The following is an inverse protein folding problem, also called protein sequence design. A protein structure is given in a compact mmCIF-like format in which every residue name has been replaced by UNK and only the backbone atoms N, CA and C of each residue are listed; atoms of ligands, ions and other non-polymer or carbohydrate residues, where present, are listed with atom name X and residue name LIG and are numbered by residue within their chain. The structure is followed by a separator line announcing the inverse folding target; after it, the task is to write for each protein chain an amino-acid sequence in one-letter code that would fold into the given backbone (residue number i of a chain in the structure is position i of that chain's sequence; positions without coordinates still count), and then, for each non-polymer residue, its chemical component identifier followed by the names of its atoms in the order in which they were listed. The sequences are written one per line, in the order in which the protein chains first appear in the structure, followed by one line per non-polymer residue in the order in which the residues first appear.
data_IF_122399603048
#
_entry.id   IF_122399603048
#
_cell.length_a   1.000
_cell.length_b   1.000
_cell.length_c   1.000
_cell.angle_alpha   90.00
_cell.angle_beta   90.00
_cell.angle_gamma   90.00
#
_symmetry.space_group_name_H-M   'P 1'
#
loop_
_entity.id
_entity.type
_entity.pdbx_description
1 polymer ?
#
# COMPACT_ATOMS: atom_id res chain seq x y z
N UNK A 1 1.32 41.36 41.30
CA UNK A 1 1.92 39.94 41.46
C UNK A 1 2.30 39.57 39.99
N UNK A 2 2.29 39.48 39.10
CA UNK A 2 1.79 39.30 37.91
C UNK A 2 2.67 38.33 37.24
N UNK A 3 2.22 36.67 37.00
CA UNK A 3 3.19 35.54 36.77
C UNK A 3 3.80 35.70 35.20
N UNK A 4 4.69 35.12 34.67
CA UNK A 4 5.44 34.87 33.89
C UNK A 4 4.98 33.48 33.49
N UNK A 5 4.19 32.95 32.74
CA UNK A 5 3.82 31.74 31.82
C UNK A 5 5.61 31.99 30.91
N UNK A 6 6.11 30.87 30.94
CA UNK A 6 6.94 30.10 29.96
C UNK A 6 6.97 30.22 28.69
N UNK A 7 7.70 31.15 27.88
CA UNK A 7 8.07 30.91 26.50
C UNK A 7 7.87 29.42 25.91
N UNK A 8 8.43 28.82 26.39
CA UNK A 8 8.21 26.90 25.41
C UNK A 8 7.72 26.32 25.50
N UNK A 9 6.39 26.65 25.64
CA UNK A 9 4.85 26.21 25.46
C UNK A 9 4.23 26.61 23.98
N UNK A 10 4.55 27.55 23.81
CA UNK A 10 4.26 28.38 22.23
C UNK A 10 5.23 27.54 20.99
N UNK A 11 6.61 27.00 21.22
CA UNK A 11 7.25 26.61 20.34
C UNK A 11 6.60 25.08 20.07
N UNK A 12 6.23 24.64 20.19
CA UNK A 12 5.50 23.21 20.53
C UNK A 12 4.44 22.74 19.96
N UNK A 13 3.65 23.93 19.23
CA UNK A 13 2.60 24.24 18.77
C UNK A 13 2.65 24.65 17.67
N UNK A 14 3.25 25.49 17.68
CA UNK A 14 3.60 25.69 16.33
C UNK A 14 4.48 24.86 15.46
N UNK A 15 5.19 24.25 15.91
CA UNK A 15 5.57 22.66 15.04
C UNK A 15 5.48 22.10 14.71
N UNK A 16 3.79 21.08 15.59
CA UNK A 16 3.07 20.33 15.65
C UNK A 16 1.82 21.02 14.48
N UNK A 17 1.44 22.12 14.27
CA UNK A 17 0.98 22.72 13.08
C UNK A 17 1.61 22.84 11.75
N UNK A 18 2.96 23.35 11.93
CA UNK A 18 3.49 23.04 10.37
C UNK A 18 3.66 21.41 9.82
N UNK A 19 4.06 20.41 10.82
CA UNK A 19 4.28 19.02 10.42
C UNK A 19 2.39 18.60 9.54
N UNK A 20 1.32 19.02 10.61
CA UNK A 20 0.19 18.63 9.90
C UNK A 20 0.01 19.60 8.54
N UNK A 21 0.71 20.74 8.48
CA UNK A 21 0.09 21.36 7.14
C UNK A 21 1.14 21.02 5.93
N UNK A 22 2.14 20.54 6.35
CA UNK A 22 2.99 19.74 5.14
C UNK A 22 2.82 18.49 4.52
N UNK A 23 2.25 17.90 5.41
CA UNK A 23 1.43 16.40 5.06
C UNK A 23 0.09 16.55 4.20
N UNK A 24 -0.74 17.62 4.17
CA UNK A 24 -1.68 17.90 3.79
C UNK A 24 -1.17 18.45 1.86
N UNK A 25 -0.05 18.86 2.36
CA UNK A 25 0.45 19.56 0.82
C UNK A 25 1.42 19.02 -0.10
N UNK A 26 1.44 17.94 0.17
CA UNK A 26 2.28 16.43 -0.98
C UNK A 26 1.20 15.46 -0.99
N UNK A 27 0.00 15.73 -0.90
CA UNK A 27 -1.23 14.57 -1.64
C UNK A 27 -2.24 16.02 -2.83
N UNK A 28 -2.35 17.05 -2.12
CA UNK A 28 -3.50 18.09 -2.93
C UNK A 28 -2.80 18.29 -4.67
N UNK A 29 -1.79 17.49 -5.32
CA UNK A 29 -1.49 17.84 -6.72
C UNK A 29 -1.90 16.49 -7.88
N UNK A 30 -2.48 15.97 -7.61
CA UNK A 30 -3.48 15.40 -8.65
C UNK A 30 -5.15 15.73 -8.30
N UNK A 31 -5.66 16.57 -8.66
CA UNK A 31 -6.66 16.39 -9.33
C UNK A 31 -7.20 17.94 -9.51
N UNK A 32 -6.83 17.99 -10.80
CA UNK A 32 -7.53 19.23 -12.12
C UNK A 32 -7.06 19.49 -13.19
N UNK A 33 -7.98 18.32 -14.08
CA UNK A 33 -8.20 18.76 -15.37
C UNK A 33 -9.77 18.29 -15.98
N UNK A 34 -10.48 19.10 -16.38
CA UNK A 34 -11.66 19.20 -17.25
C UNK A 34 -12.51 18.55 -16.85
N UNK A 35 -13.72 18.67 -16.56
CA UNK A 35 -15.73 18.21 -17.11
C UNK A 35 -15.38 18.97 -18.20
N UNK A 36 -15.96 17.48 -18.85
CA UNK A 36 -16.92 18.10 -20.21
C UNK A 36 -18.33 16.72 -20.25
N UNK A 37 -19.23 17.45 -19.58
CA UNK A 37 -20.22 16.45 -19.40
C UNK A 37 -20.39 16.39 -21.05
N UNK A 38 -21.11 14.76 -21.52
CA UNK A 38 -21.94 14.99 -22.60
C UNK A 38 -22.78 13.59 -22.18
N UNK A 39 -24.45 14.17 -21.75
CA UNK A 39 -25.42 13.54 -21.34
C UNK A 39 -25.82 12.83 -23.00
N UNK A 40 -24.94 11.47 -22.55
CA UNK A 40 -25.53 10.22 -23.59
C UNK A 40 -26.43 9.67 -22.64
N UNK A 41 -27.62 9.38 -23.60
CA UNK A 41 -28.98 9.06 -23.41
C UNK A 41 -29.01 7.34 -23.42
N UNK A 42 -29.54 6.70 -22.30
CA UNK A 42 -29.67 5.61 -22.48
C UNK A 42 -30.58 4.82 -23.13
N UNK A 43 -30.23 4.68 -24.30
CA UNK A 43 -30.57 3.23 -25.73
C UNK A 43 -30.58 1.94 -24.70
N UNK A 44 -31.02 1.05 -24.30
CA UNK A 44 -30.85 -0.44 -23.72
C UNK A 44 -30.14 -1.02 -25.00
N UNK A 45 -29.29 -1.92 -25.18
CA UNK A 45 -28.76 -2.90 -26.33
C UNK A 45 -28.71 -4.15 -25.55
N UNK A 46 -29.95 -4.66 -26.13
CA UNK A 46 -30.29 -6.31 -25.88
C UNK A 46 -28.46 -7.03 -25.69
N UNK A 47 -28.79 -7.97 -24.57
CA UNK A 47 -27.83 -8.43 -23.99
C UNK A 47 -27.19 -9.53 -25.09
N UNK A 48 -26.56 -9.46 -25.92
CA UNK A 48 -26.30 -11.03 -26.79
C UNK A 48 -25.48 -11.66 -25.79
N UNK A 49 -26.18 -13.15 -25.96
CA UNK A 49 -25.17 -14.19 -25.80
C UNK A 49 -24.08 -14.67 -25.95
N UNK A 50 -22.68 -14.50 -25.35
CA UNK A 50 -21.90 -14.56 -25.54
C UNK A 50 -21.00 -15.41 -26.93
N UNK A 51 -20.63 -15.19 -27.67
CA UNK A 51 -20.00 -16.37 -28.72
C UNK A 51 -19.10 -16.82 -28.32
N UNK A 52 -19.17 -18.18 -28.76
CA UNK A 52 -18.71 -18.87 -28.12
C UNK A 52 -16.89 -19.64 -28.64
N UNK A 53 -16.74 -18.29 -29.37
CA UNK A 53 -15.00 -18.79 -30.00
C UNK A 53 -14.70 -17.30 -29.75
N UNK A 54 -14.37 -16.86 -28.70
CA UNK A 54 -12.96 -16.39 -28.16
C UNK A 54 -11.72 -16.76 -28.53
N UNK A 55 -11.29 -16.39 -29.19
CA UNK A 55 -9.79 -16.66 -29.86
C UNK A 55 -8.71 -16.51 -28.59
N UNK A 56 -7.65 -17.42 -28.17
CA UNK A 56 -7.31 -17.41 -26.64
C UNK A 56 -6.31 -16.47 -26.72
N UNK A 57 -6.25 -15.12 -26.28
CA UNK A 57 -5.78 -14.06 -25.66
C UNK A 57 -4.34 -14.36 -25.50
N UNK A 58 -3.42 -13.84 -26.36
CA UNK A 58 -1.79 -14.48 -25.79
C UNK A 58 -1.73 -14.22 -25.04
N UNK A 59 -1.11 -14.74 -24.07
CA UNK A 59 -0.92 -14.71 -22.27
C UNK A 59 0.88 -13.85 -22.41
N UNK A 60 1.17 -12.85 -21.92
CA UNK A 60 2.30 -11.90 -21.76
C UNK A 60 3.04 -12.43 -20.43
N UNK A 61 3.92 -12.79 -20.57
CA UNK A 61 4.77 -13.19 -19.04
C UNK A 61 5.98 -12.68 -19.02
N UNK A 62 5.98 -12.33 -17.70
CA UNK A 62 7.60 -10.99 -17.21
C UNK A 62 8.49 -11.76 -17.77
N UNK A 63 9.80 -11.22 -18.24
CA UNK A 63 11.07 -11.48 -18.62
C UNK A 63 11.84 -10.72 -17.37
N UNK A 64 13.07 -11.72 -16.74
CA UNK A 64 13.58 -10.71 -16.09
C UNK A 64 14.72 -8.97 -16.44
N UNK A 65 14.37 -8.85 -17.56
CA UNK A 65 14.74 -7.53 -17.81
C UNK A 65 13.42 -6.51 -17.73
N UNK A 66 12.39 -7.42 -17.23
CA UNK A 66 11.14 -6.20 -17.26
C UNK A 66 11.09 -5.59 -15.74
N UNK A 67 11.75 -6.76 -15.14
CA UNK A 67 11.34 -6.36 -13.59
C UNK A 67 11.63 -5.05 -12.80
N UNK A 68 12.71 -4.77 -13.32
CA UNK A 68 13.26 -3.20 -12.56
C UNK A 68 12.54 -2.19 -13.38
N UNK A 69 11.82 -2.53 -14.12
CA UNK A 69 11.52 -1.03 -15.33
C UNK A 69 10.53 -0.26 -13.96
N UNK A 70 10.87 0.75 -14.22
CA UNK A 70 9.57 1.81 -13.33
C UNK A 70 9.20 3.32 -14.29
N UNK A 71 8.24 3.44 -13.93
CA UNK A 71 7.36 4.95 -14.69
C UNK A 71 7.55 6.31 -13.74
N UNK A 72 7.70 5.89 -12.30
CA UNK A 72 8.24 6.88 -11.90
C UNK A 72 8.83 6.47 -10.89
N UNK A 73 9.57 7.38 -9.72
CA UNK A 73 10.46 7.46 -8.75
C UNK A 73 10.48 8.59 -7.53
N UNK A 74 9.91 8.43 -6.52
CA UNK A 74 10.04 9.31 -5.21
C UNK A 74 11.23 9.49 -4.05
N UNK A 75 11.73 10.06 -3.93
CA UNK A 75 13.07 10.04 -3.07
C UNK A 75 12.91 11.36 -1.89
N UNK A 76 12.44 11.38 -1.34
CA UNK A 76 12.42 12.66 -0.08
C UNK A 76 11.38 13.78 -1.09
N UNK A 77 11.82 14.44 -1.42
CA UNK A 77 10.84 15.50 -2.02
C UNK A 77 10.81 15.43 -3.41
N UNK A 78 11.61 14.54 -3.94
CA UNK A 78 11.60 14.48 -5.61
C UNK A 78 11.39 13.41 -5.79
N UNK A 79 10.25 13.66 -6.99
CA UNK A 79 9.23 13.00 -8.24
C UNK A 79 10.27 13.24 -9.47
N UNK A 80 9.78 11.87 -10.00
CA UNK A 80 10.80 11.93 -11.57
C UNK A 80 10.16 10.77 -11.99
N UNK A 81 9.77 11.18 -13.51
CA UNK A 81 8.74 10.62 -14.26
C UNK A 81 9.08 10.04 -15.63
N UNK A 82 9.04 8.42 -15.85
CA UNK A 82 9.79 7.90 -17.23
C UNK A 82 8.62 7.61 -17.73
N UNK A 83 7.63 8.08 -18.70
CA UNK A 83 6.67 7.52 -19.26
C UNK A 83 7.21 5.81 -20.39
N UNK A 84 8.53 6.12 -20.80
CA UNK A 84 9.20 5.35 -21.81
C UNK A 84 9.66 4.19 -21.13
N UNK A 85 9.73 4.20 -19.62
CA UNK A 85 10.55 3.91 -18.47
C UNK A 85 11.52 3.75 -18.37
N UNK A 86 12.56 3.83 -16.87
CA UNK A 86 13.51 3.54 -16.51
C UNK A 86 14.12 2.47 -15.75
N UNK A 87 15.49 1.68 -15.79
CA UNK A 87 15.84 0.68 -15.17
C UNK A 87 15.93 0.83 -14.11
N UNK A 88 15.57 1.10 -12.61
CA UNK A 88 15.95 0.80 -11.13
C UNK A 88 17.01 0.24 -11.03
N UNK A 89 18.20 0.93 -10.54
CA UNK A 89 19.11 0.16 -9.97
C UNK A 89 19.70 -0.22 -9.07
N UNK A 90 18.84 0.74 -8.00
CA UNK A 90 19.59 0.91 -6.68
C UNK A 90 18.16 1.16 -5.54
N UNK A 91 18.16 0.35 -4.26
CA UNK A 91 17.17 0.11 -3.01
C UNK A 91 16.91 -1.27 -3.47
N UNK A 92 16.88 -1.66 -4.83
CA UNK A 92 16.18 -2.86 -4.59
C UNK A 92 17.13 -3.98 -5.79
N UNK A 93 16.96 -5.60 -4.87
CA UNK A 93 16.85 -6.58 -5.82
C UNK A 93 15.87 -7.28 -6.41
N UNK A 94 15.50 -7.27 -7.52
CA UNK A 94 14.32 -8.49 -7.98
C UNK A 94 14.50 -9.27 -8.46
N UNK A 95 14.77 -10.48 -8.56
CA UNK A 95 14.43 -11.48 -9.05
C UNK A 95 13.03 -12.38 -9.71
N UNK A 96 12.79 -12.86 -10.89
CA UNK A 96 11.76 -14.39 -11.26
C UNK A 96 12.57 -15.53 -10.62
N UNK A 97 11.70 -16.19 -9.88
CA UNK A 97 11.80 -17.43 -9.26
C UNK A 97 10.57 -18.23 -9.95
N UNK A 98 10.47 -19.42 -10.01
CA UNK A 98 9.76 -20.46 -10.17
C UNK A 98 8.83 -20.83 -8.84
N UNK A 99 7.85 -21.31 -9.15
CA UNK A 99 6.55 -21.61 -8.04
C UNK A 99 7.31 -22.53 -7.24
N UNK A 100 8.02 -23.75 -7.35
CA UNK A 100 8.33 -24.66 -6.63
C UNK A 100 9.37 -23.80 -5.05
N UNK A 101 9.96 -23.10 -5.56
CA UNK A 101 11.23 -22.53 -4.79
C UNK A 101 10.24 -21.39 -4.37
N UNK A 102 9.18 -20.38 -4.95
CA UNK A 102 8.61 -19.79 -3.88
C UNK A 102 7.08 -20.50 -2.41
N UNK A 103 6.76 -21.76 -2.99
CA UNK A 103 6.29 -22.90 -2.10
C UNK A 103 7.44 -23.47 -1.39
N UNK A 104 8.40 -23.69 -1.32
CA UNK A 104 9.92 -24.44 -0.38
C UNK A 104 9.72 -23.07 0.57
N UNK A 105 9.65 -21.14 0.06
CA UNK A 105 9.79 -20.78 1.13
C UNK A 105 8.64 -20.25 1.71
N UNK A 106 7.48 -20.26 1.92
CA UNK A 106 6.73 -20.22 2.46
C UNK A 106 6.23 -20.64 3.66
N UNK A 107 7.22 -21.56 4.24
CA UNK A 107 7.36 -22.17 5.87
C UNK A 107 7.62 -21.47 6.31
N UNK A 108 8.57 -20.45 5.80
CA UNK A 108 10.19 -19.50 6.80
C UNK A 108 9.33 -17.94 6.39
N UNK A 109 8.01 -17.99 6.27
CA UNK A 109 7.18 -16.56 6.53
C UNK A 109 7.44 -16.26 7.81
N UNK A 110 7.23 -15.00 8.11
CA UNK A 110 7.19 -14.01 9.27
C UNK A 110 6.08 -13.37 8.87
N UNK A 111 5.79 -13.52 10.20
CA UNK A 111 4.11 -12.83 11.14
C UNK A 111 4.65 -12.11 12.26
N UNK A 112 3.97 -10.79 11.86
CA UNK A 112 4.63 -9.74 13.57
C UNK A 112 3.02 -9.16 13.92
N UNK A 113 2.08 -9.91 13.16
CA UNK A 113 0.46 -9.38 13.55
C UNK A 113 0.45 -10.10 14.69
N UNK A 114 -0.03 -9.41 15.81
CA UNK A 114 -0.58 -9.88 16.94
C UNK A 114 -2.29 -9.78 17.12
N UNK A 115 -3.07 -10.93 16.80
CA UNK A 115 -4.68 -10.65 16.97
C UNK A 115 -4.90 -11.05 18.37
N UNK A 116 -3.74 -10.96 19.49
CA UNK A 116 -4.20 -10.90 20.59
C UNK A 116 -5.22 -10.53 21.36
N UNK A 117 -6.13 -9.58 20.42
CA UNK A 117 -6.51 -8.10 21.09
C UNK A 117 -7.71 -8.23 19.62
N UNK A 118 -8.35 -9.06 19.44
CA UNK A 118 -9.28 -9.07 18.04
C UNK A 118 -10.62 -7.87 18.62
N UNK A 119 -10.14 -6.65 17.89
CA UNK A 119 -11.10 -5.87 18.17
C UNK A 119 -12.37 -6.19 16.84
N UNK A 120 -13.43 -5.86 17.63
CA UNK A 120 -15.13 -6.18 16.97
C UNK A 120 -15.37 -4.97 16.59
N UNK A 121 -15.84 -4.53 15.31
CA UNK A 121 -16.60 -2.98 15.13
C UNK A 121 -17.97 -2.98 15.96
N UNK A 122 -18.38 -1.98 16.71
CA UNK A 122 -19.67 -1.89 16.79
C UNK A 122 -20.50 -0.91 16.65
N UNK A 123 -21.50 -0.71 16.21
CA UNK A 123 -22.30 0.03 15.76
C UNK A 123 -21.42 1.15 14.63
N UNK A 124 -20.51 0.65 13.93
CA UNK A 124 -19.47 1.59 12.86
C UNK A 124 -18.82 2.02 13.48
N UNK A 125 -18.59 1.60 14.77
CA UNK A 125 -17.29 2.00 15.49
C UNK A 125 -16.47 0.98 16.37
N UNK A 126 -14.81 1.47 15.70
CA UNK A 126 -13.89 0.60 15.89
C UNK A 126 -13.11 1.43 17.69
N UNK A 127 -13.11 0.98 18.81
CA UNK A 127 -12.67 1.02 19.63
C UNK A 127 -11.48 0.38 20.38
N UNK A 128 -10.19 1.41 19.91
CA UNK A 128 -8.57 0.60 20.27
C UNK A 128 -7.89 0.73 22.11
N UNK A 129 -8.22 0.15 22.71
CA UNK A 129 -7.25 0.43 23.98
C UNK A 129 -6.21 0.51 23.62
N UNK A 130 -5.49 2.02 24.33
CA UNK A 130 -4.01 2.48 24.28
C UNK A 130 -3.83 2.32 25.61
N UNK A 131 -2.43 2.92 25.98
CA UNK A 131 -1.93 2.56 27.14
C UNK A 131 -2.45 4.16 27.77
N UNK A 132 -2.52 5.16 27.43
CA UNK A 132 -3.46 6.29 28.10
C UNK A 132 -4.49 6.34 27.95
N UNK A 133 -5.36 6.25 26.67
CA UNK A 133 -7.03 6.40 26.75
C UNK A 133 -7.25 5.55 25.50
N UNK A 134 -8.61 6.08 24.99
CA UNK A 134 -8.99 5.04 23.92
C UNK A 134 -8.95 5.54 22.40
N UNK A 135 -8.50 5.44 21.28
CA UNK A 135 -8.52 5.74 19.92
C UNK A 135 -10.24 5.38 19.33
N UNK A 136 -11.15 5.81 19.59
CA UNK A 136 -12.32 5.39 18.39
C UNK A 136 -12.37 6.36 16.78
N UNK A 137 -12.65 5.07 16.12
CA UNK A 137 -12.61 5.45 14.51
C UNK A 137 -13.69 5.09 14.30
N UNK A 138 -14.29 6.53 13.84
CA UNK A 138 -16.03 5.94 13.09
C UNK A 138 -16.17 5.95 12.00
N UNK A 139 -16.85 4.85 11.63
CA UNK A 139 -17.16 4.89 9.96
C UNK A 139 -17.84 6.22 9.59
N UNK A 140 -17.67 6.77 8.35
CA UNK A 140 -18.45 7.51 8.28
C UNK A 140 -19.43 7.09 6.77
N UNK A 141 -20.87 7.01 7.10
CA UNK A 141 -21.69 7.32 5.98
C UNK A 141 -21.71 8.32 5.21
N UNK A 142 -21.05 8.11 3.89
CA UNK A 142 -21.25 9.12 3.03
C UNK A 142 -21.10 8.69 1.48
N UNK A 143 -22.17 9.29 0.53
CA UNK A 143 -22.57 8.48 -0.84
C UNK A 143 -20.97 8.99 -1.37
N UNK A 144 -20.09 9.97 -1.36
CA UNK A 144 -18.85 10.27 -2.02
C UNK A 144 -17.66 10.17 -1.35
N UNK A 145 -17.85 10.36 0.00
CA UNK A 145 -17.10 10.55 1.04
C UNK A 145 -16.97 9.85 2.08
N UNK A 146 -17.93 8.39 1.87
CA UNK A 146 -17.41 7.50 3.14
C UNK A 146 -16.37 6.82 2.82
N UNK A 147 -15.97 6.59 4.42
CA UNK A 147 -14.93 6.09 4.88
C UNK A 147 -15.09 4.62 6.06
N UNK A 148 -14.76 3.89 5.59
CA UNK A 148 -14.82 2.30 6.76
C UNK A 148 -13.46 2.04 7.16
N UNK A 149 -13.85 1.92 8.80
CA UNK A 149 -12.26 0.93 9.49
C UNK A 149 -12.22 -0.38 9.73
N UNK A 150 -11.69 -0.94 9.50
CA UNK A 150 -11.35 -2.40 9.83
C UNK A 150 -9.74 -2.87 10.62
N UNK A 151 -10.07 -2.85 12.00
CA UNK A 151 -8.86 -3.37 12.86
C UNK A 151 -7.81 -4.53 12.28
N UNK A 152 -7.29 -4.20 12.25
CA UNK A 152 -6.36 -5.84 11.21
C UNK A 152 -5.29 -6.59 12.44
N UNK A 153 -4.72 -5.23 13.10
CA UNK A 153 -3.91 -5.96 14.26
C UNK A 153 -3.26 -5.15 14.93
N UNK A 154 -1.85 -6.01 16.12
CA UNK A 154 -1.09 -4.94 16.88
C UNK A 154 0.20 -5.36 16.22
N UNK A 155 1.22 -4.30 15.71
CA UNK A 155 2.34 -5.11 15.60
C UNK A 155 3.47 -4.83 16.66
N UNK A 156 3.80 -5.61 17.76
CA UNK A 156 4.64 -5.19 18.87
C UNK A 156 5.77 -4.68 18.50
N UNK A 157 6.25 -5.00 17.29
CA UNK A 157 7.81 -5.01 17.34
C UNK A 157 7.74 -3.23 17.00
N UNK A 158 6.73 -2.38 16.70
CA UNK A 158 6.67 -1.13 15.85
C UNK A 158 5.98 -0.52 16.84
N UNK A 159 5.30 -0.62 18.62
CA UNK A 159 4.57 -0.56 19.08
C UNK A 159 3.01 0.65 18.52
N UNK A 160 2.57 -0.37 17.72
CA UNK A 160 1.58 0.23 16.65
C UNK A 160 0.12 -0.44 16.54
N UNK A 161 -0.82 -0.02 16.26
CA UNK A 161 -1.60 -0.48 15.76
C UNK A 161 -2.11 -0.73 14.31
N UNK A 162 -2.22 -1.41 13.65
CA UNK A 162 -2.65 -1.12 12.13
C UNK A 162 -3.93 -1.61 11.53
N UNK A 163 -4.91 -0.70 10.76
CA UNK A 163 -6.23 -0.34 10.71
C UNK A 163 -6.08 0.44 9.27
N UNK A 164 -6.86 -0.75 8.59
CA UNK A 164 -7.34 -0.60 7.09
C UNK A 164 -8.57 0.36 6.95
N UNK A 165 -8.38 1.14 5.64
CA UNK A 165 -9.39 1.90 5.26
C UNK A 165 -9.65 2.17 4.29
N UNK A 166 -11.18 1.86 3.84
CA UNK A 166 -11.89 1.46 2.70
C UNK A 166 -12.76 3.19 2.68
N UNK A 167 -12.66 4.08 1.06
CA UNK A 167 -13.03 4.78 0.09
C UNK A 167 -13.88 4.26 -0.88
N UNK A 168 -14.76 4.65 -1.08
CA UNK A 168 -15.01 4.62 -2.50
C UNK A 168 -14.01 4.07 -3.58
N UNK A 169 -12.98 4.94 -4.02
CA UNK A 169 -11.95 4.37 -4.99
C UNK A 169 -10.74 4.74 -4.10
N UNK A 170 -10.33 3.93 -2.86
CA UNK A 170 -9.17 3.70 -2.25
C UNK A 170 -9.72 2.79 -1.10
N UNK A 171 -8.02 1.84 -0.47
CA UNK A 171 -7.47 1.84 -0.08
C UNK A 171 -6.77 1.39 0.48
N UNK A 172 -6.36 1.96 1.86
CA UNK A 172 -4.72 2.21 2.38
C UNK A 172 -4.69 2.03 3.88
N UNK A 173 -3.80 1.96 4.01
CA UNK A 173 -3.15 0.96 6.07
C UNK A 173 -2.76 2.34 6.01
N UNK A 174 -3.29 2.31 7.70
CA UNK A 174 -2.92 3.55 8.69
C UNK A 174 -2.23 2.57 9.55
N UNK A 175 -1.08 3.37 10.48
CA UNK A 175 -0.34 2.99 11.60
C UNK A 175 -1.06 3.78 12.58
N UNK A 176 -1.45 3.52 14.23
CA UNK A 176 -1.19 4.74 15.19
C UNK A 176 -0.69 3.68 16.43
N UNK A 177 -0.06 5.16 17.14
CA UNK A 177 0.84 5.02 18.65
C UNK A 177 0.04 4.20 19.24
N UNK A 178 0.59 2.98 19.91
CA UNK A 178 0.04 2.30 20.92
C UNK A 178 -0.26 3.36 22.35
N UNK A 179 0.16 4.28 22.33
CA UNK A 179 0.50 5.00 23.65
C UNK A 179 -0.55 6.08 23.74
N UNK A 180 -0.45 7.05 22.34
CA UNK A 180 -1.08 8.45 22.36
C UNK A 180 -2.62 7.97 21.19
N UNK A 181 -1.85 6.92 19.97
CA UNK A 181 -3.11 6.61 19.72
C UNK A 181 -2.77 8.00 17.87
N UNK A 182 -2.00 8.71 18.15
CA UNK A 182 -1.18 9.49 16.93
C UNK A 182 -1.27 8.62 15.49
N UNK A 183 -1.84 9.14 14.43
CA UNK A 183 -1.56 8.22 13.25
C UNK A 183 0.03 8.64 12.96
N UNK A 184 0.81 7.66 12.67
CA UNK A 184 2.38 7.65 12.80
C UNK A 184 2.64 7.20 11.09
N UNK A 185 1.93 6.84 10.55
CA UNK A 185 2.50 6.30 8.67
C UNK A 185 0.76 5.77 7.76
N UNK A 186 1.08 6.26 7.22
CA UNK A 186 -0.02 5.86 5.68
C UNK A 186 0.87 4.29 4.74
N UNK A 187 0.17 3.70 4.54
CA UNK A 187 0.81 3.25 3.37
C UNK A 187 -0.47 3.13 2.02
N UNK A 188 -0.61 2.33 0.79
CA UNK A 188 -0.97 2.51 -0.05
C UNK A 188 -1.33 0.84 -0.23
N UNK A 189 -0.60 0.24 0.42
CA UNK A 189 -1.01 -1.21 0.80
C UNK A 189 -0.49 -1.84 1.80
N UNK A 190 -0.77 -3.34 2.24
CA UNK A 190 -0.35 -3.64 3.19
C UNK A 190 1.14 -3.89 3.67
N UNK A 191 1.58 -3.14 4.81
CA UNK A 191 2.87 -2.73 5.14
C UNK A 191 3.71 -4.03 6.10
N UNK A 192 4.12 -4.80 4.66
CA UNK A 192 5.08 -5.91 5.13
C UNK A 192 6.55 -5.66 5.78
N UNK A 193 6.45 -5.86 6.97
CA UNK A 193 7.83 -5.75 7.86
C UNK A 193 8.56 -6.69 7.83
N UNK A 194 10.06 -6.49 7.08
CA UNK A 194 11.36 -7.38 7.57
C UNK A 194 11.74 -8.08 8.70
N UNK A 195 12.16 -9.32 8.44
CA UNK A 195 12.63 -10.59 9.44
C UNK A 195 13.57 -9.94 10.60
N UNK A 196 14.35 -8.90 10.08
CA UNK A 196 15.08 -8.30 11.09
C UNK A 196 14.44 -6.43 11.82
N UNK A 197 13.30 -6.23 11.26
CA UNK A 197 12.43 -5.24 11.52
C UNK A 197 12.93 -3.42 11.54
N UNK A 198 14.36 -3.65 10.28
CA UNK A 198 14.26 -2.68 9.81
C UNK A 198 14.05 -2.02 8.46
N UNK A 199 13.04 -2.66 7.73
CA UNK A 199 12.53 -2.64 6.42
C UNK A 199 11.03 -2.86 6.47
N UNK A 200 9.89 -1.73 5.92
CA UNK A 200 8.86 -2.17 5.33
C UNK A 200 8.75 -1.67 3.94
N UNK A 201 8.02 -2.85 3.11
CA UNK A 201 7.74 -2.82 2.00
C UNK A 201 6.07 -2.86 1.93
N UNK A 202 5.37 -2.22 0.98
CA UNK A 202 4.04 -1.64 0.66
C UNK A 202 3.96 -1.98 -0.82
N UNK A 203 3.13 -2.84 -1.54
CA UNK A 203 3.24 -3.39 -3.11
C UNK A 203 1.79 -3.10 -3.51
N UNK A 204 1.26 -1.96 -3.75
CA UNK A 204 -0.07 -2.27 -4.03
C UNK A 204 0.01 -1.87 -5.90
N UNK A 205 -1.23 -2.71 -6.06
CA UNK A 205 -1.56 -3.47 -7.36
C UNK A 205 -2.77 -1.89 -8.22
N UNK A 206 -1.92 -0.76 -8.59
CA UNK A 206 -2.20 -0.10 -9.57
C UNK A 206 -3.45 -0.13 -10.63
N UNK A 207 -4.91 -0.31 -10.32
CA UNK A 207 -5.68 -1.04 -11.68
C UNK A 207 -5.71 0.25 -12.71
N UNK A 208 -5.89 1.57 -12.26
CA UNK A 208 -5.74 2.21 -13.32
C UNK A 208 -4.74 2.89 -14.27
N UNK A 209 -3.59 2.62 -13.65
CA UNK A 209 -2.57 3.00 -14.21
C UNK A 209 -1.51 1.80 -14.89
N UNK A 210 -1.44 0.85 -14.74
CA UNK A 210 -1.41 -1.07 -14.52
C UNK A 210 -0.29 -1.07 -13.86
N UNK A 211 0.31 -0.29 -13.17
CA UNK A 211 1.82 -0.60 -12.41
C UNK A 211 1.49 -1.09 -11.49
N UNK A 212 2.55 -1.34 -10.65
CA UNK A 212 2.92 -1.56 -9.31
C UNK A 212 3.45 -0.61 -8.23
N UNK A 213 2.51 0.32 -7.73
CA UNK A 213 3.27 1.58 -6.70
C UNK A 213 3.71 0.68 -5.47
N UNK A 214 4.91 0.64 -5.51
CA UNK A 214 5.98 -0.11 -4.50
C UNK A 214 6.05 1.33 -3.42
N UNK A 215 6.48 1.55 -2.06
CA UNK A 215 6.94 2.41 -1.27
C UNK A 215 7.99 1.44 -0.25
N UNK A 216 9.03 2.01 0.01
CA UNK A 216 10.21 1.13 0.77
C UNK A 216 10.26 2.21 1.79
N UNK A 217 10.63 1.49 3.32
CA UNK A 217 10.29 2.14 4.47
C UNK A 217 11.35 1.81 5.22
N UNK A 218 12.44 2.53 6.45
CA UNK A 218 13.19 1.98 7.12
C UNK A 218 12.65 2.59 8.31
N UNK A 219 13.20 1.38 9.49
CA UNK A 219 12.48 1.37 10.56
C UNK A 219 13.86 1.61 11.43
N UNK A 220 13.68 2.80 12.36
CA UNK A 220 14.31 3.02 13.22
C UNK A 220 13.78 3.52 14.75
N UNK A 221 13.57 1.74 15.61
CA UNK A 221 13.10 2.18 17.12
C UNK A 221 11.57 1.93 16.35
N UNK A 222 10.75 3.08 17.21
CA UNK A 222 9.28 3.11 16.45
C UNK A 222 8.88 4.35 15.13
N UNK A 223 9.92 4.69 14.69
CA UNK A 223 10.10 5.98 13.51
C UNK A 223 9.88 4.85 12.39
N UNK A 224 8.97 5.66 11.34
CA UNK A 224 9.17 4.68 9.60
C UNK A 224 9.54 5.64 9.26
N UNK A 225 10.91 5.47 8.20
CA UNK A 225 10.62 6.91 7.20
C UNK A 225 10.87 6.25 5.95
N UNK A 226 10.16 7.30 5.06
CA UNK A 226 10.19 6.71 3.85
C UNK A 226 11.65 7.08 2.88
N UNK A 227 11.96 5.63 2.05
CA UNK A 227 13.31 5.48 1.52
C UNK A 227 12.93 5.90 -0.04
N UNK A 228 11.91 5.48 -0.22
CA UNK A 228 11.11 6.04 -1.93
C UNK A 228 10.64 5.20 -1.97
N UNK A 229 9.39 5.44 -3.36
CA UNK A 229 8.32 5.15 -3.75
C UNK A 229 8.57 4.83 -5.53
N UNK A 230 7.73 3.86 -6.04
CA UNK A 230 8.54 3.82 -7.38
C UNK A 230 7.33 2.90 -7.83
N UNK A 231 6.57 3.47 -9.09
CA UNK A 231 5.67 2.50 -10.22
C UNK A 231 6.47 1.73 -10.94
N UNK A 232 6.12 0.80 -10.44
CA UNK A 232 7.08 -0.35 -11.77
C UNK A 232 5.91 -0.93 -12.78
N UNK A 233 6.32 -0.63 -13.97
CA UNK A 233 5.71 -0.74 -15.18
C UNK A 233 4.98 -2.04 -15.35
N UNK A 234 5.62 -3.46 -15.14
CA UNK A 234 5.69 -4.76 -15.97
C UNK A 234 4.85 -5.49 -15.45
N UNK A 235 4.76 -5.79 -13.82
CA UNK A 235 4.28 -6.40 -13.19
C UNK A 235 3.41 -5.64 -12.00
N UNK A 236 2.26 -6.71 -11.58
CA UNK A 236 1.51 -6.36 -10.42
C UNK A 236 1.59 -7.11 -9.57
N UNK A 237 1.32 -6.87 -8.24
CA UNK A 237 1.38 -8.58 -7.00
C UNK A 237 -0.45 -8.62 -7.11
N UNK A 238 -0.40 -9.49 -6.74
CA UNK A 238 -1.50 -10.73 -6.65
C UNK A 238 -1.84 -10.17 -4.96
N UNK A 239 -3.00 -9.46 -4.72
CA UNK A 239 -3.14 -8.92 -3.63
C UNK A 239 -3.99 -9.68 -2.30
N UNK A 240 -4.12 -11.39 -2.76
CA UNK A 240 -3.99 -12.09 -1.57
C UNK A 240 -3.14 -11.90 -0.87
N UNK A 241 -3.17 -11.54 0.91
CA UNK A 241 -1.78 -11.68 1.71
C UNK A 241 -1.35 -13.08 2.03
N UNK A 242 -1.59 -14.06 1.34
CA UNK A 242 -0.80 -15.40 1.50
C UNK A 242 -0.12 -15.32 0.48
N UNK A 243 -0.32 -14.65 -0.99
CA UNK A 243 0.92 -14.44 -1.89
C UNK A 243 2.20 -13.26 -1.85
N UNK A 244 1.94 -12.94 -0.63
CA UNK A 244 2.90 -12.11 -0.28
C UNK A 244 3.45 -12.00 0.99
N UNK A 245 4.66 -12.32 1.24
CA UNK A 245 5.62 -12.41 2.50
C UNK A 245 6.77 -12.27 2.67
N UNK A 246 7.42 -11.79 3.31
CA UNK A 246 8.72 -11.93 4.32
C UNK A 246 8.98 -13.39 4.51
N UNK A 247 10.09 -13.81 4.27
CA UNK A 247 10.98 -15.04 4.85
C UNK A 247 11.76 -14.91 5.69
N UNK A 248 12.13 -15.21 6.30
CA UNK A 248 13.80 -15.47 7.69
C UNK A 248 14.67 -15.39 6.93
N UNK A 249 14.85 -16.15 6.06
CA UNK A 249 15.89 -15.54 4.54
C UNK A 249 15.87 -14.18 3.98
N UNK A 250 15.49 -13.27 4.26
CA UNK A 250 15.50 -11.58 4.16
C UNK A 250 15.11 -11.27 2.93
N UNK A 251 14.29 -11.96 2.18
CA UNK A 251 14.21 -11.76 1.13
C UNK A 251 12.16 -11.00 1.53
N UNK A 252 11.63 -10.68 0.52
CA UNK A 252 10.18 -10.74 0.36
C UNK A 252 9.60 -11.19 -1.05
N UNK A 253 8.95 -12.48 -0.74
CA UNK A 253 8.50 -13.25 -1.99
C UNK A 253 6.91 -12.47 -2.00
N UNK A 254 7.00 -12.90 -3.46
CA UNK A 254 5.33 -12.05 -4.04
C UNK A 254 4.89 -12.84 -5.62
N UNK A 255 4.17 -12.94 -5.20
CA UNK A 255 2.94 -13.71 -6.60
C UNK A 255 2.50 -12.66 -7.08
N UNK A 256 3.03 -12.41 -8.48
CA UNK A 256 2.94 -11.29 -9.29
C UNK A 256 1.85 -11.90 -10.78
N UNK A 257 1.44 -11.26 -11.51
CA UNK A 257 1.27 -10.99 -12.83
C UNK A 257 1.66 -9.70 -13.99
N UNK A 258 1.90 -10.52 -14.69
CA UNK A 258 2.11 -8.95 -16.14
C UNK A 258 1.03 -8.14 -15.96
N UNK A 259 1.48 -7.11 -15.89
CA UNK A 259 0.08 -5.71 -16.09
C UNK A 259 -0.33 -5.97 -17.18
N UNK A 260 -0.07 -6.00 -18.13
CA UNK A 260 -1.01 -6.14 -19.20
C UNK A 260 -2.15 -7.18 -19.49
N UNK A 261 -1.49 -8.23 -19.00
CA UNK A 261 -2.58 -9.24 -18.52
C UNK A 261 -3.41 -9.05 -17.65
N UNK A 262 -3.38 -8.34 -16.22
CA UNK A 262 -4.04 -7.91 -15.26
C UNK A 262 -5.13 -7.15 -15.75
N UNK A 263 -4.73 -6.48 -16.59
CA UNK A 263 -5.97 -5.83 -17.17
C UNK A 263 -6.88 -6.12 -18.00
N UNK A 264 -6.68 -7.76 -18.80
CA UNK A 264 -7.75 -8.17 -19.81
C UNK A 264 -8.40 -9.33 -19.47
N UNK A 265 -8.41 -9.69 -17.84
CA UNK A 265 -9.03 -10.52 -17.50
C UNK A 265 -10.38 -10.59 -16.61
N UNK A 266 -10.68 -8.94 -16.24
CA UNK A 266 -11.64 -8.89 -15.08
C UNK A 266 -11.96 -9.75 -14.13
N UNK A 267 -11.06 -10.30 -13.79
CA UNK A 267 -10.76 -10.84 -12.08
C UNK A 267 -10.37 -12.20 -12.36
N UNK A 268 -10.84 -12.62 -13.62
CA UNK A 268 -9.78 -14.74 -13.55
C UNK A 268 -8.18 -14.77 -13.64
N UNK A 269 -7.62 -14.37 -12.43
CA UNK A 269 -6.11 -14.15 -12.31
C UNK A 269 -5.32 -16.05 -12.26
N UNK A 270 -5.74 -16.73 -12.20
CA UNK A 270 -5.08 -18.07 -12.20
C UNK A 270 -4.33 -19.08 -13.32
N UNK A 271 -4.61 -18.54 -14.07
CA UNK A 271 -3.66 -19.13 -15.62
C UNK A 271 -1.90 -18.59 -15.21
N UNK A 272 -1.72 -17.22 -15.15
CA UNK A 272 -0.51 -16.26 -15.39
C UNK A 272 0.27 -15.72 -14.29
N UNK A 273 -0.07 -16.58 -13.25
CA UNK A 273 1.02 -15.95 -12.15
C UNK A 273 2.21 -16.57 -12.42
N UNK A 274 3.52 -15.53 -12.24
CA UNK A 274 4.71 -15.94 -11.91
C UNK A 274 4.76 -15.15 -10.73
N UNK A 275 6.07 -15.80 -10.01
CA UNK A 275 6.71 -15.82 -8.43
C UNK A 275 8.23 -14.67 -8.83
N UNK A 276 7.82 -13.16 -7.99
CA UNK A 276 9.01 -12.81 -8.25
C UNK A 276 10.00 -12.77 -6.05
N UNK A 277 11.28 -13.10 -5.90
CA UNK A 277 11.32 -12.37 -4.77
C UNK A 277 12.26 -10.91 -4.41
N UNK A 278 12.22 -10.21 -4.05
CA UNK A 278 12.71 -9.01 -3.60
C UNK A 278 13.63 -8.44 -2.35
N UNK A 279 14.33 -7.94 -2.47
CA UNK A 279 15.78 -7.47 -1.16
C UNK A 279 16.42 -6.15 -1.35
N UNK A 280 16.16 -5.60 -0.27
CA UNK A 280 16.71 -4.23 0.05
C UNK A 280 17.66 -4.78 0.12
N UNK A 281 18.15 -3.53 -0.71
CA UNK A 281 19.91 -3.30 -1.27
C UNK A 281 20.27 -1.95 -1.18
N UNK A 282 20.79 -1.76 -0.11
CA UNK A 282 20.58 0.15 0.10
C UNK A 282 22.32 0.37 0.75
#
# INVERSE_FOLDING_TARGET
MTMFISTKFQSYAANLLLVVTALLLSFGSYHSAMAAQNVIKSTNPSIKKPSAHATPVPVKLLDTNELNRITHLSVGKKDQFFPAGKVLNDYLKIELIDKAFFEKKRPLAVDYLSHKNAIKKQDGVISIQLVKDSLKLVDIDSDDDGETYRYIGQIDALDQHLVEVLRWESQNYQMFDQVEGFLTQEFSAYPYLSPNKRYIISAYANPYEGHTDLGLYKVKGRAIIPVMSAGFKNWMPITDPADIFWARDGYLYVAVTHSASAMQIGGRVNAQTQYIRIKVDL
#
